data_IF_978466150110
#
_entry.id   IF_978466150110
#
_cell.length_a   1.000
_cell.length_b   1.000
_cell.length_c   1.000
_cell.angle_alpha   90.00
_cell.angle_beta   90.00
_cell.angle_gamma   90.00
#
_symmetry.space_group_name_H-M   'P 1'
#
loop_
_entity.id
_entity.type
_entity.pdbx_description
1 polymer ?
#
# COMPACT_ATOMS: atom_id res chain seq x y z
N UNK A 1 30.38 6.86 76.91
CA UNK A 1 30.13 5.74 76.37
C UNK A 1 28.60 5.86 75.84
N UNK A 2 27.13 6.17 76.67
CA UNK A 2 26.06 5.64 75.88
C UNK A 2 25.54 7.28 76.10
N UNK A 3 25.88 8.42 76.24
CA UNK A 3 25.59 9.37 75.61
C UNK A 3 26.29 9.58 73.93
N UNK A 4 27.04 8.99 73.63
CA UNK A 4 27.98 9.01 72.62
C UNK A 4 27.02 8.27 71.06
N UNK A 5 27.00 6.90 71.68
CA UNK A 5 25.60 5.97 71.24
C UNK A 5 24.40 6.86 70.99
N UNK A 6 23.67 7.53 71.95
CA UNK A 6 22.58 8.59 71.34
C UNK A 6 22.88 9.90 70.44
N UNK A 7 24.23 10.41 70.44
CA UNK A 7 24.92 11.21 69.38
C UNK A 7 24.87 10.72 68.20
N UNK A 8 25.16 9.24 68.06
CA UNK A 8 25.23 8.67 66.62
C UNK A 8 24.18 8.12 66.21
N UNK A 9 23.35 7.80 66.92
CA UNK A 9 22.08 7.32 66.44
C UNK A 9 20.90 8.68 66.01
N UNK A 10 21.05 9.75 66.77
CA UNK A 10 20.50 10.91 66.56
C UNK A 10 21.06 11.23 65.03
N UNK A 11 22.13 11.54 64.91
CA UNK A 11 22.71 11.77 63.69
C UNK A 11 22.83 10.56 62.45
N UNK A 12 22.63 9.31 62.56
CA UNK A 12 21.31 8.13 61.81
C UNK A 12 20.44 8.78 61.32
N UNK A 13 19.62 8.96 62.39
CA UNK A 13 17.78 9.30 61.95
C UNK A 13 18.23 10.65 61.49
N UNK A 14 19.13 11.32 61.57
CA UNK A 14 19.05 12.69 60.58
C UNK A 14 19.40 12.60 59.20
N UNK A 15 20.60 11.46 59.00
CA UNK A 15 20.78 10.96 57.81
C UNK A 15 20.04 10.85 56.94
N UNK A 16 18.82 9.27 57.63
CA UNK A 16 17.83 8.83 57.23
C UNK A 16 16.72 9.55 56.59
N UNK A 17 16.27 10.86 57.37
CA UNK A 17 15.60 11.58 56.69
C UNK A 17 15.79 12.40 56.04
N UNK A 18 17.24 12.80 55.43
CA UNK A 18 17.82 13.39 54.29
C UNK A 18 17.66 12.79 52.82
N UNK A 19 18.22 11.13 53.09
CA UNK A 19 18.06 9.89 52.37
C UNK A 19 16.64 9.48 51.55
N UNK A 20 15.65 9.76 52.86
CA UNK A 20 14.56 9.97 52.30
C UNK A 20 13.65 11.07 52.31
N UNK A 21 14.09 12.30 52.27
CA UNK A 21 14.09 13.38 51.30
C UNK A 21 14.33 13.43 49.61
N UNK A 22 15.68 12.93 49.78
CA UNK A 22 16.39 13.01 48.39
C UNK A 22 15.94 11.57 47.67
N UNK A 23 15.15 10.76 48.38
CA UNK A 23 14.57 9.92 47.31
C UNK A 23 13.18 10.05 47.04
N UNK A 24 12.62 10.80 47.81
CA UNK A 24 11.01 11.55 47.31
C UNK A 24 11.12 12.30 46.43
N UNK A 25 12.56 13.05 46.49
CA UNK A 25 12.66 14.40 45.67
C UNK A 25 13.17 13.70 44.02
N UNK A 26 13.65 12.62 44.07
CA UNK A 26 14.27 11.91 42.86
C UNK A 26 12.96 10.93 42.33
N UNK A 27 11.53 10.28 43.39
CA UNK A 27 10.44 9.65 42.39
C UNK A 27 9.48 10.77 41.87
N UNK A 28 9.25 11.45 43.10
CA UNK A 28 8.26 12.84 42.15
C UNK A 28 9.16 13.74 41.14
N UNK A 29 10.55 13.67 40.50
CA UNK A 29 11.17 14.06 39.15
C UNK A 29 11.06 12.87 38.26
N UNK A 30 10.70 11.77 38.29
CA UNK A 30 10.46 10.61 37.65
C UNK A 30 8.82 10.64 37.52
N UNK A 31 7.87 11.08 38.76
CA UNK A 31 6.33 10.79 38.03
C UNK A 31 6.12 12.18 37.31
N UNK A 32 7.16 13.35 37.90
CA UNK A 32 6.71 14.53 36.62
C UNK A 32 7.58 13.91 35.25
N UNK A 33 8.56 13.48 34.72
CA UNK A 33 9.02 12.97 33.73
C UNK A 33 7.95 11.86 32.85
N UNK A 34 7.34 11.21 33.68
CA UNK A 34 6.65 10.01 33.11
C UNK A 34 4.58 11.07 32.56
N UNK A 35 4.47 11.65 33.99
CA UNK A 35 3.38 12.62 33.00
C UNK A 35 3.82 13.43 32.02
N UNK A 36 4.71 14.00 31.99
CA UNK A 36 4.96 14.96 30.12
C UNK A 36 4.61 13.83 29.50
N UNK A 37 5.68 12.85 29.85
CA UNK A 37 5.67 11.82 28.16
C UNK A 37 4.50 11.37 28.28
N UNK A 38 3.20 10.59 29.41
CA UNK A 38 2.48 10.82 29.34
C UNK A 38 1.10 11.78 28.05
N UNK A 39 1.10 12.82 28.81
CA UNK A 39 0.83 13.99 28.14
C UNK A 39 1.45 13.85 26.39
N UNK A 40 2.55 14.40 26.46
CA UNK A 40 3.08 14.23 24.67
C UNK A 40 3.06 13.10 24.00
N UNK A 41 2.41 11.70 24.54
CA UNK A 41 2.15 10.79 23.81
C UNK A 41 0.20 10.90 23.20
N UNK A 42 -0.04 11.40 24.58
CA UNK A 42 -1.54 11.64 23.96
C UNK A 42 -1.94 12.64 23.01
N UNK A 43 -1.06 13.85 23.12
CA UNK A 43 -0.72 14.79 22.11
C UNK A 43 -0.34 14.39 20.45
N UNK A 44 0.49 13.50 20.48
CA UNK A 44 0.42 12.64 19.45
C UNK A 44 -0.38 12.02 18.82
N UNK A 45 -1.25 11.30 19.88
CA UNK A 45 -2.11 10.94 18.97
C UNK A 45 -3.56 11.53 19.13
N UNK A 46 -3.97 12.59 19.54
CA UNK A 46 -4.36 13.86 18.91
C UNK A 46 -4.15 14.41 17.58
N UNK A 47 -3.24 14.48 17.35
CA UNK A 47 -2.84 14.92 16.23
C UNK A 47 -2.61 13.90 15.39
N UNK A 48 -2.62 12.41 15.27
CA UNK A 48 -2.66 11.75 14.16
C UNK A 48 -4.51 11.35 13.99
N UNK A 49 -5.24 11.83 14.89
CA UNK A 49 -6.59 11.22 14.75
C UNK A 49 -6.99 12.51 13.87
N UNK A 50 -6.54 13.86 14.10
CA UNK A 50 -6.87 14.43 13.13
C UNK A 50 -6.40 14.86 12.39
N UNK A 51 -5.29 14.36 11.42
CA UNK A 51 -4.43 14.04 10.44
C UNK A 51 -5.62 13.55 9.36
N UNK A 52 -5.67 11.86 10.20
CA UNK A 52 -7.42 11.20 9.56
C UNK A 52 -8.09 11.53 9.08
N UNK A 53 -9.07 12.41 10.09
CA UNK A 53 -10.02 13.42 9.80
C UNK A 53 -9.98 14.49 8.51
N UNK A 54 -8.56 14.84 8.55
CA UNK A 54 -8.58 15.73 7.32
C UNK A 54 -8.09 14.90 5.84
N UNK A 55 -7.95 13.51 5.72
CA UNK A 55 -7.50 12.83 5.31
C UNK A 55 -9.37 12.16 4.26
N UNK A 56 -10.10 12.26 5.41
CA UNK A 56 -11.45 11.94 4.81
C UNK A 56 -11.74 13.03 4.50
N UNK A 57 -11.42 13.87 4.79
CA UNK A 57 -12.58 15.37 4.74
C UNK A 57 -12.15 15.50 3.28
N UNK A 58 -10.46 15.56 3.11
CA UNK A 58 -9.73 15.62 1.43
C UNK A 58 -10.37 14.34 0.79
N UNK A 59 -10.45 13.46 0.82
CA UNK A 59 -11.33 12.15 0.21
C UNK A 59 -12.80 12.63 -0.13
N UNK A 60 -13.55 13.31 0.70
CA UNK A 60 -15.04 13.64 0.85
C UNK A 60 -15.14 14.71 -0.52
N UNK A 61 -14.05 15.82 -0.53
CA UNK A 61 -14.03 16.58 -1.19
C UNK A 61 -13.73 16.36 -2.81
N UNK A 62 -12.68 15.30 -2.66
CA UNK A 62 -12.32 14.67 -4.03
C UNK A 62 -13.00 13.53 -4.58
N UNK A 63 -14.23 12.57 -4.28
CA UNK A 63 -15.33 12.54 -4.76
C UNK A 63 -16.21 13.19 -5.29
N UNK A 64 -16.11 14.56 -4.04
CA UNK A 64 -17.61 15.84 -4.69
C UNK A 64 -16.77 16.14 -6.18
N UNK A 65 -15.75 16.30 -6.14
CA UNK A 65 -15.09 17.25 -7.47
C UNK A 65 -15.11 15.99 -8.52
N UNK A 66 -14.86 14.88 -8.14
CA UNK A 66 -15.11 13.58 -9.34
C UNK A 66 -16.41 13.52 -9.66
N UNK A 67 -17.41 13.96 -9.03
CA UNK A 67 -18.91 13.52 -9.27
C UNK A 67 -19.24 14.95 -10.61
N UNK A 68 -18.82 16.19 -10.03
CA UNK A 68 -19.39 17.13 -10.39
C UNK A 68 -18.46 17.06 -11.95
N UNK A 69 -17.22 16.31 -12.27
CA UNK A 69 -16.44 16.49 -13.38
C UNK A 69 -17.18 15.24 -14.15
N UNK A 70 -17.94 14.45 -13.51
CA UNK A 70 -18.57 13.25 -14.35
C UNK A 70 -20.01 13.74 -14.57
N UNK A 71 -20.80 14.17 -14.78
CA UNK A 71 -22.31 14.22 -14.21
C UNK A 71 -22.71 12.89 -13.74
N UNK A 72 -22.07 12.05 -12.99
CA UNK A 72 -23.18 11.48 -12.58
C UNK A 72 -22.89 11.31 -10.46
N UNK A 73 -23.98 11.47 -10.36
CA UNK A 73 -24.86 11.09 -9.13
C UNK A 73 -23.95 10.06 -8.28
N UNK A 74 -23.88 10.70 -7.26
CA UNK A 74 -23.06 10.29 -5.97
C UNK A 74 -23.74 8.99 -5.27
N UNK A 75 -24.91 8.90 -4.94
CA UNK A 75 -25.39 8.08 -4.19
C UNK A 75 -26.25 6.84 -4.95
N UNK A 76 -26.30 6.90 -6.77
CA UNK A 76 -27.02 6.08 -7.21
C UNK A 76 -26.25 3.88 -6.58
N UNK A 77 -27.46 4.54 -5.86
CA UNK A 77 -27.03 2.76 -5.55
C UNK A 77 -27.05 2.08 -7.10
N UNK A 78 -26.26 0.93 -7.43
CA UNK A 78 -26.21 0.15 -8.02
C UNK A 78 -27.51 -0.53 -7.66
N UNK A 79 -28.41 -0.73 -8.05
CA UNK A 79 -29.39 -1.51 -8.69
C UNK A 79 -29.29 -2.37 -9.97
N UNK A 80 -29.49 -3.65 -9.75
CA UNK A 80 -29.07 -4.52 -11.08
C UNK A 80 -30.61 -4.30 -12.12
N UNK A 81 -30.13 -3.34 -12.39
CA UNK A 81 -31.32 -3.34 -13.23
C UNK A 81 -31.46 -3.78 -14.74
N UNK A 82 -32.40 -5.05 -14.90
CA UNK A 82 -32.74 -5.58 -15.77
C UNK A 82 -32.57 -5.19 -17.16
N UNK A 83 -31.33 -5.29 -17.97
CA UNK A 83 -31.57 -5.12 -19.29
C UNK A 83 -32.51 -5.78 -19.99
N UNK A 84 -33.93 -5.15 -20.37
CA UNK A 84 -34.51 -5.69 -21.86
C UNK A 84 -34.23 -5.46 -23.24
N UNK A 85 -34.53 -6.57 -23.59
CA UNK A 85 -34.09 -7.52 -25.02
C UNK A 85 -34.52 -6.42 -25.93
N UNK A 86 -33.59 -5.97 -27.02
CA UNK A 86 -33.16 -5.73 -28.32
C UNK A 86 -32.61 -6.46 -29.05
N UNK A 87 -33.62 -6.97 -30.09
CA UNK A 87 -33.07 -8.03 -31.17
C UNK A 87 -32.04 -7.34 -31.68
N UNK A 88 -31.16 -8.69 -32.42
CA UNK A 88 -30.55 -9.65 -33.61
C UNK A 88 -29.05 -8.83 -33.92
N UNK A 89 -28.33 -9.10 -34.23
CA UNK A 89 -28.16 -10.88 -35.16
C UNK A 89 -27.08 -11.90 -34.53
N UNK A 90 -26.90 -12.97 -34.65
CA UNK A 90 -26.12 -14.17 -34.48
C UNK A 90 -25.36 -13.55 -35.06
N UNK A 91 -23.95 -14.64 -34.32
CA UNK A 91 -22.59 -15.18 -34.95
C UNK A 91 -22.76 -16.26 -33.65
N UNK A 92 -22.66 -16.96 -34.35
CA UNK A 92 -22.31 -18.21 -33.48
C UNK A 92 -20.85 -18.53 -32.91
N UNK A 93 -20.94 -19.13 -31.83
CA UNK A 93 -19.66 -18.78 -30.99
C UNK A 93 -18.97 -20.66 -30.51
N UNK A 94 -20.14 -21.35 -31.26
CA UNK A 94 -19.46 -22.49 -31.28
C UNK A 94 -18.58 -22.78 -32.06
N UNK A 95 -17.67 -22.67 -32.00
CA UNK A 95 -15.67 -23.32 -32.08
C UNK A 95 -14.83 -22.20 -31.65
N UNK A 96 -14.69 -21.66 -30.03
CA UNK A 96 -13.72 -21.55 -29.78
C UNK A 96 -13.56 -22.58 -28.98
N UNK A 97 -12.79 -23.47 -28.82
CA UNK A 97 -12.19 -24.67 -27.51
C UNK A 97 -12.25 -23.62 -26.40
N UNK A 98 -12.72 -23.76 -25.32
CA UNK A 98 -12.15 -23.04 -24.06
C UNK A 98 -10.72 -23.55 -24.31
N UNK A 99 -9.81 -22.33 -24.19
CA UNK A 99 -8.28 -22.03 -23.79
C UNK A 99 -9.08 -22.69 -22.10
N UNK A 100 -8.68 -24.06 -22.16
CA UNK A 100 -8.04 -24.40 -20.73
C UNK A 100 -7.07 -23.35 -20.65
N UNK A 101 -7.69 -22.08 -19.59
CA UNK A 101 -6.65 -21.77 -18.44
C UNK A 101 -6.70 -22.85 -17.87
N UNK A 102 -5.79 -23.15 -18.07
CA UNK A 102 -4.84 -23.53 -16.80
C UNK A 102 -4.36 -21.84 -16.49
N UNK A 103 -4.87 -21.69 -16.01
CA UNK A 103 -4.94 -21.29 -14.49
C UNK A 103 -3.78 -21.98 -13.77
N UNK A 104 -3.11 -21.59 -14.18
CA UNK A 104 -1.76 -21.60 -12.86
C UNK A 104 -2.20 -20.58 -12.26
N UNK A 105 -3.56 -20.65 -11.63
CA UNK A 105 -3.99 -20.23 -10.02
C UNK A 105 -2.40 -20.18 -9.53
N UNK A 106 -1.85 -19.30 -9.52
CA UNK A 106 -0.86 -19.16 -8.57
C UNK A 106 -0.61 -20.27 -6.95
N UNK A 107 -0.51 -21.21 -7.26
CA UNK A 107 -0.81 -21.68 -5.50
C UNK A 107 -0.49 -21.25 -4.67
N UNK A 108 -1.33 -20.18 -4.28
CA UNK A 108 -0.65 -19.47 -2.90
C UNK A 108 -0.46 -20.36 -2.45
N UNK A 109 1.33 -21.15 -2.28
CA UNK A 109 1.80 -22.36 -1.81
C UNK A 109 1.76 -21.65 -0.26
N UNK A 110 0.91 -22.29 0.59
CA UNK A 110 0.87 -21.03 1.91
C UNK A 110 1.93 -21.37 2.89
N UNK A 111 2.71 -20.23 2.82
CA UNK A 111 3.91 -20.67 3.20
C UNK A 111 3.88 -21.24 4.59
N UNK A 112 4.79 -22.32 4.96
CA UNK A 112 4.77 -22.89 5.65
C UNK A 112 4.68 -22.24 6.99
N UNK A 113 4.27 -22.54 8.05
CA UNK A 113 4.24 -21.77 9.24
C UNK A 113 5.06 -22.53 10.00
N UNK A 114 6.06 -21.03 10.18
CA UNK A 114 7.36 -21.01 11.07
C UNK A 114 6.90 -21.96 12.28
N UNK A 115 7.63 -23.21 13.03
CA UNK A 115 7.98 -23.38 14.46
C UNK A 115 7.85 -22.63 15.49
N UNK A 116 6.63 -22.32 16.43
CA UNK A 116 6.77 -21.94 17.51
C UNK A 116 8.32 -20.93 18.13
N UNK A 117 9.07 -21.66 17.69
CA UNK A 117 10.00 -21.57 18.44
C UNK A 117 11.16 -20.88 17.91
N UNK A 118 11.31 -20.67 16.05
CA UNK A 118 11.71 -20.14 15.37
C UNK A 118 11.07 -18.65 15.39
N UNK A 119 9.54 -18.75 15.60
CA UNK A 119 8.99 -17.31 15.32
C UNK A 119 9.61 -16.32 16.97
N UNK A 120 9.68 -17.05 17.97
CA UNK A 120 10.02 -16.47 19.19
C UNK A 120 11.89 -16.15 19.36
N UNK A 121 12.59 -16.94 18.13
CA UNK A 121 13.64 -16.35 18.10
C UNK A 121 13.53 -15.03 17.36
N UNK A 122 12.63 -15.10 16.37
CA UNK A 122 13.19 -14.08 15.48
C UNK A 122 12.69 -12.59 15.83
N UNK A 123 11.67 -12.87 16.82
CA UNK A 123 10.89 -12.14 17.47
C UNK A 123 12.07 -11.33 18.57
N UNK A 124 13.04 -11.78 18.61
CA UNK A 124 13.89 -11.44 19.91
C UNK A 124 15.54 -11.02 19.41
N UNK A 125 15.26 -11.27 17.79
CA UNK A 125 16.32 -10.35 17.51
C UNK A 125 16.57 -8.89 17.53
N UNK A 126 17.63 -8.29 17.12
CA UNK A 126 17.41 -6.63 17.10
C UNK A 126 17.65 -6.54 15.37
N UNK A 127 17.15 -5.35 14.97
CA UNK A 127 16.17 -5.07 13.54
C UNK A 127 17.86 -5.12 12.71
N UNK A 128 18.84 -4.99 13.20
CA UNK A 128 19.96 -4.94 12.53
C UNK A 128 20.49 -5.91 12.34
N UNK A 129 20.59 -7.35 13.30
CA UNK A 129 20.21 -8.71 13.13
C UNK A 129 19.66 -9.44 11.68
N UNK A 130 18.35 -8.93 11.96
CA UNK A 130 17.50 -9.19 11.42
C UNK A 130 17.60 -8.73 9.73
N UNK A 131 18.17 -7.64 9.34
CA UNK A 131 18.42 -7.32 8.20
C UNK A 131 19.49 -7.77 7.46
N UNK A 132 20.82 -8.34 8.94
CA UNK A 132 21.87 -9.11 8.02
C UNK A 132 21.97 -10.58 7.40
N UNK A 133 20.81 -11.15 7.77
CA UNK A 133 20.14 -12.44 7.85
C UNK A 133 20.25 -12.91 6.72
N UNK A 134 20.83 -13.99 6.13
CA UNK A 134 20.29 -14.39 4.91
C UNK A 134 18.89 -14.88 4.56
N UNK A 135 18.97 -14.37 2.67
CA UNK A 135 17.58 -14.29 2.02
C UNK A 135 16.60 -13.31 2.27
N UNK A 136 16.95 -12.31 2.90
CA UNK A 136 16.08 -11.30 3.14
C UNK A 136 15.73 -10.14 2.34
N UNK A 137 14.83 -10.08 2.15
CA UNK A 137 14.06 -8.66 1.18
C UNK A 137 14.09 -7.63 1.94
N UNK A 138 15.44 -6.20 1.88
CA UNK A 138 15.19 -5.03 2.11
C UNK A 138 14.35 -4.46 1.84
N UNK A 139 13.38 -3.64 2.79
CA UNK A 139 12.59 -2.50 2.91
C UNK A 139 12.97 -1.47 1.62
N UNK A 140 12.22 -1.43 0.92
CA UNK A 140 12.60 -0.24 -0.11
C UNK A 140 12.50 1.01 0.18
N UNK A 141 13.50 1.82 -0.61
CA UNK A 141 13.89 3.05 0.14
C UNK A 141 12.87 4.58 -0.44
N UNK A 142 12.02 4.10 -0.99
CA UNK A 142 10.94 5.15 -0.88
C UNK A 142 9.66 4.91 0.07
N UNK A 143 9.86 3.84 1.19
CA UNK A 143 8.68 3.70 1.97
C UNK A 143 8.95 4.90 3.16
N UNK A 144 10.07 5.45 3.29
CA UNK A 144 9.79 6.49 3.91
C UNK A 144 10.00 8.06 3.40
N UNK A 145 9.33 8.00 1.82
CA UNK A 145 9.12 9.53 1.23
C UNK A 145 7.26 10.04 1.51
N UNK A 146 7.51 10.91 2.16
CA UNK A 146 6.45 11.60 2.35
C UNK A 146 5.26 11.46 1.08
N UNK A 147 6.04 11.29 -0.36
CA UNK A 147 5.92 11.70 -2.11
C UNK A 147 5.27 10.13 -2.20
N UNK A 148 4.50 9.91 -3.07
CA UNK A 148 3.40 9.33 -3.19
C UNK A 148 4.48 8.35 -4.62
N UNK A 149 4.42 6.72 -3.75
CA UNK A 149 5.63 5.93 -5.38
C UNK A 149 5.73 6.47 -6.40
N UNK A 150 5.29 7.12 -7.33
CA UNK A 150 5.22 7.03 -8.75
C UNK A 150 5.42 8.42 -9.18
N UNK A 151 5.47 9.10 -7.82
CA UNK A 151 5.64 11.05 -8.28
C UNK A 151 6.66 11.24 -8.54
N UNK A 152 7.75 10.41 -7.87
CA UNK A 152 9.30 11.34 -8.66
C UNK A 152 9.61 11.02 -10.15
N UNK A 153 8.44 9.97 -10.56
CA UNK A 153 8.91 9.44 -11.82
C UNK A 153 8.37 10.40 -12.81
N UNK A 154 6.94 11.59 -12.37
CA UNK A 154 6.40 12.20 -13.03
C UNK A 154 7.32 12.86 -13.78
N UNK A 155 6.85 12.92 -15.38
CA UNK A 155 6.99 13.70 -16.67
C UNK A 155 9.04 12.77 -17.20
N UNK A 156 8.98 11.80 -16.53
CA UNK A 156 10.09 10.71 -16.95
C UNK A 156 9.25 9.66 -17.72
N UNK A 157 9.53 10.33 -19.20
CA UNK A 157 8.11 9.09 -20.27
C UNK A 157 8.92 7.91 -20.24
N UNK A 158 8.33 7.19 -19.92
CA UNK A 158 8.28 5.73 -19.85
C UNK A 158 8.74 5.25 -21.53
N UNK A 159 9.81 4.35 -22.04
CA UNK A 159 9.72 3.92 -23.15
C UNK A 159 8.61 3.12 -23.33
N UNK A 160 7.87 3.36 -25.03
CA UNK A 160 7.54 2.51 -25.81
C UNK A 160 8.02 0.87 -25.37
N UNK A 161 6.70 0.22 -25.16
CA UNK A 161 7.53 -2.06 -24.93
C UNK A 161 8.25 -2.20 -25.91
N UNK A 162 9.33 -2.58 -25.73
CA UNK A 162 10.27 -3.54 -27.24
C UNK A 162 9.74 -4.83 -26.74
N UNK A 163 9.97 -5.75 -28.36
CA UNK A 163 9.18 -6.79 -28.18
C UNK A 163 10.79 -7.29 -27.97
N UNK A 164 11.01 -8.63 -26.90
CA UNK A 164 11.70 -9.04 -26.89
C UNK A 164 12.17 -9.93 -28.26
N UNK A 165 13.88 -10.05 -28.60
CA UNK A 165 14.48 -10.13 -29.93
C UNK A 165 14.08 -11.18 -30.45
N UNK A 166 13.62 -12.38 -30.01
CA UNK A 166 12.68 -13.92 -31.06
C UNK A 166 11.45 -13.47 -31.10
N UNK A 167 10.82 -12.67 -30.52
CA UNK A 167 8.92 -12.14 -31.25
C UNK A 167 9.12 -11.05 -32.26
N UNK A 168 10.40 -10.29 -32.13
CA UNK A 168 10.56 -9.08 -33.28
C UNK A 168 11.14 -9.83 -34.03
N UNK A 169 11.61 -10.97 -34.70
CA UNK A 169 12.24 -11.68 -35.96
C UNK A 169 11.06 -12.04 -36.19
N UNK A 170 9.89 -12.37 -35.70
CA UNK A 170 8.65 -13.25 -36.50
C UNK A 170 8.25 -11.89 -37.25
N UNK A 171 8.78 -10.67 -36.71
CA UNK A 171 8.17 -9.37 -37.82
C UNK A 171 6.74 -8.87 -37.50
N UNK A 172 6.00 -9.59 -36.53
CA UNK A 172 4.48 -9.21 -35.95
C UNK A 172 4.68 -7.76 -35.78
N UNK A 173 5.52 -7.06 -35.33
CA UNK A 173 5.48 -5.60 -35.17
C UNK A 173 5.18 -4.96 -35.94
N UNK A 174 5.88 -4.97 -37.48
CA UNK A 174 6.21 -4.61 -38.77
C UNK A 174 4.61 -4.57 -39.60
N UNK A 175 4.24 -6.04 -39.60
CA UNK A 175 2.66 -6.68 -40.07
C UNK A 175 1.68 -5.91 -38.88
N UNK A 176 1.90 -5.35 -38.14
CA UNK A 176 0.18 -5.08 -36.94
C UNK A 176 0.89 -3.34 -37.83
N UNK A 177 2.38 -2.77 -37.53
CA UNK A 177 2.35 -1.21 -37.71
C UNK A 177 1.08 -1.09 -39.48
N UNK A 178 1.88 -2.12 -40.36
CA UNK A 178 1.34 -1.91 -41.80
C UNK A 178 -0.15 -1.95 -41.50
N UNK A 179 -0.90 -3.05 -40.62
CA UNK A 179 -2.03 -2.86 -41.09
C UNK A 179 -2.94 -1.18 -40.44
N UNK A 180 -2.36 -1.15 -39.29
CA UNK A 180 -2.63 0.26 -38.74
C UNK A 180 -2.60 1.55 -39.51
N UNK A 181 -1.36 2.03 -40.30
CA UNK A 181 -1.01 2.79 -41.29
C UNK A 181 -2.44 2.44 -42.00
N UNK A 182 -3.08 1.25 -43.01
CA UNK A 182 -3.59 1.38 -43.38
C UNK A 182 -5.24 1.12 -43.26
N UNK A 183 -5.70 1.49 -42.00
CA UNK A 183 -6.45 1.41 -41.59
C UNK A 183 -6.60 3.12 -41.11
N UNK A 184 -5.30 3.44 -40.59
CA UNK A 184 -5.58 5.04 -40.41
C UNK A 184 -6.12 6.01 -41.45
N UNK A 185 -5.43 5.45 -42.93
CA UNK A 185 -5.87 6.27 -43.97
C UNK A 185 -7.16 5.41 -44.92
N UNK A 186 -8.20 4.75 -43.95
CA UNK A 186 -9.41 4.64 -44.55
C UNK A 186 -10.27 5.60 -44.19
N UNK A 187 -10.98 5.99 -44.81
CA UNK A 187 -12.38 6.77 -44.70
C UNK A 187 -13.27 6.18 -43.49
N UNK A 188 -14.30 6.64 -42.48
CA UNK A 188 -14.74 6.10 -41.44
C UNK A 188 -16.24 5.67 -42.64
N UNK A 189 -16.67 5.50 -43.66
CA UNK A 189 -17.27 4.86 -44.51
C UNK A 189 -17.20 3.68 -44.85
N UNK A 190 -16.02 3.63 -45.06
CA UNK A 190 -14.94 2.40 -45.67
C UNK A 190 -15.18 1.46 -44.43
N UNK A 191 -14.50 2.00 -43.15
CA UNK A 191 -14.65 1.63 -41.90
C UNK A 191 -16.14 0.41 -41.36
N UNK A 192 -17.11 1.50 -41.68
CA UNK A 192 -18.48 0.70 -41.36
C UNK A 192 -18.28 -0.23 -42.53
N UNK A 193 -18.78 -0.35 -43.93
CA UNK A 193 -18.55 -1.16 -44.82
C UNK A 193 -17.87 -2.47 -44.39
N UNK A 194 -16.86 -2.65 -43.81
CA UNK A 194 -15.68 -3.55 -43.38
C UNK A 194 -16.72 -4.45 -42.24
N UNK A 195 -17.17 -3.68 -41.02
CA UNK A 195 -17.95 -4.42 -40.14
C UNK A 195 -18.92 -5.05 -40.52
N UNK A 196 -19.45 -4.57 -41.45
CA UNK A 196 -21.01 -5.50 -42.23
C UNK A 196 -20.46 -6.57 -43.09
N UNK A 197 -19.40 -6.44 -43.61
CA UNK A 197 -18.72 -7.24 -44.75
C UNK A 197 -17.26 -7.50 -44.27
N UNK A 198 -16.95 -8.38 -43.10
CA UNK A 198 -15.89 -9.16 -42.88
C UNK A 198 -14.97 -9.74 -44.26
N UNK A 199 -14.08 -9.21 -44.74
CA UNK A 199 -12.92 -9.97 -46.01
C UNK A 199 -11.64 -10.46 -44.62
N UNK A 200 -12.09 -11.72 -44.39
CA UNK A 200 -10.99 -12.43 -43.86
C UNK A 200 -10.22 -13.23 -44.93
N UNK A 201 -8.74 -13.02 -44.40
CA UNK A 201 -8.00 -13.54 -44.65
C UNK A 201 -7.42 -14.91 -44.32
N UNK A 202 -7.82 -15.65 -44.67
CA UNK A 202 -7.29 -17.23 -44.43
C UNK A 202 -6.08 -17.33 -45.02
#
# INVERSE_FOLDING_TARGET
MEEERRMKEGIALEEEMRVKKERWLVEEQIRHVQEEHKMRMKEQKCLSEEICKKADEEVLVFKSERSQILNVDPDAVAQPVAVEEEKGLSRDSSNVPPISAEDETYEIKEKPKLPKRKLKELSRMSVTSLKASNNIVIVPQYWSFKREYSQNKRGIGKLAWKLPGFIKRIGIGKVRQSLRDREDQETTKVKMRKRVRLKLKT
#
